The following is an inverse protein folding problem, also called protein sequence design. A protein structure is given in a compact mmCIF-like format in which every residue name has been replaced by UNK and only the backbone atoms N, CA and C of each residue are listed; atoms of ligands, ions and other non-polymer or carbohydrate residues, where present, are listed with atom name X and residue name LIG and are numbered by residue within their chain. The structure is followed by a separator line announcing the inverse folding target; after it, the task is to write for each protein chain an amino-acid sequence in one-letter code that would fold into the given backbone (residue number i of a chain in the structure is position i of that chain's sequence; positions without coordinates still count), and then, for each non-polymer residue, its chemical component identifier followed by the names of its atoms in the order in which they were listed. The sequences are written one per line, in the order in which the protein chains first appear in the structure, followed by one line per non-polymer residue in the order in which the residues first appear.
data_IF_163410547026
#
_entry.id   IF_163410547026
#
_cell.length_a   1.000
_cell.length_b   1.000
_cell.length_c   1.000
_cell.angle_alpha   90.00
_cell.angle_beta   90.00
_cell.angle_gamma   90.00
#
_symmetry.space_group_name_H-M   'P 1'
#
loop_
_entity.id
_entity.type
_entity.pdbx_description
1 polymer ?
#
# COMPACT_ATOMS: atom_id res chain seq x y z
N UNK A 1 -23.49 31.49 24.66
CA UNK A 1 -22.31 31.95 25.14
C UNK A 1 -21.90 30.75 23.76
N UNK A 2 -21.90 31.06 22.66
CA UNK A 2 -21.72 30.19 21.16
C UNK A 2 -20.32 29.78 21.92
N UNK A 3 -20.03 28.42 21.71
CA UNK A 3 -18.94 27.52 21.84
C UNK A 3 -17.76 27.85 20.75
N UNK A 4 -16.81 28.63 20.75
CA UNK A 4 -15.95 28.69 20.21
C UNK A 4 -15.32 27.55 19.58
N UNK A 5 -15.96 27.28 18.12
CA UNK A 5 -15.27 26.05 17.48
C UNK A 5 -13.95 25.77 17.51
N UNK A 6 -13.72 24.46 18.24
CA UNK A 6 -12.46 24.39 17.80
C UNK A 6 -11.94 23.88 16.10
N UNK A 7 -11.17 25.01 15.99
CA UNK A 7 -10.75 25.07 14.37
C UNK A 7 -9.98 23.72 14.07
N UNK A 8 -10.55 22.93 13.20
CA UNK A 8 -9.59 21.92 12.63
C UNK A 8 -8.17 22.06 11.80
N UNK A 9 -7.14 21.40 12.73
CA UNK A 9 -5.67 21.42 11.97
C UNK A 9 -6.01 22.13 10.54
N UNK A 10 -6.34 21.49 9.26
CA UNK A 10 -6.34 21.76 8.34
C UNK A 10 -6.84 22.97 7.58
N UNK A 11 -8.07 23.61 8.54
CA UNK A 11 -8.24 24.66 8.80
C UNK A 11 -7.36 26.00 9.05
N UNK A 12 -6.56 25.81 10.30
CA UNK A 12 -5.43 26.60 10.46
C UNK A 12 -4.20 26.51 9.29
N UNK A 13 -4.25 25.84 9.10
CA UNK A 13 -3.23 25.70 7.92
C UNK A 13 -3.50 26.17 6.91
N UNK A 14 -4.15 26.00 6.22
CA UNK A 14 -5.62 27.24 5.19
C UNK A 14 -5.04 28.52 5.87
N UNK A 15 -5.48 28.93 6.53
CA UNK A 15 -5.43 30.05 7.22
C UNK A 15 -4.09 30.70 7.46
N UNK A 16 -3.17 30.08 7.40
CA UNK A 16 -1.51 30.16 7.39
C UNK A 16 -1.03 30.78 5.86
N UNK A 17 -1.32 29.87 5.26
CA UNK A 17 -1.47 30.18 3.68
C UNK A 17 -2.47 31.28 3.01
N UNK A 18 -3.28 31.83 3.37
CA UNK A 18 -4.19 32.62 3.34
C UNK A 18 -4.39 33.95 4.54
N UNK A 19 -3.62 34.23 5.00
CA UNK A 19 -3.64 35.01 6.41
C UNK A 19 -4.82 36.20 6.10
N UNK A 20 -5.09 37.03 5.27
CA UNK A 20 -5.76 38.19 5.44
C UNK A 20 -6.84 37.77 4.49
N UNK A 21 -7.32 36.96 4.23
CA UNK A 21 -8.61 36.25 3.50
C UNK A 21 -9.48 35.90 4.81
N UNK A 22 -10.94 36.18 4.55
CA UNK A 22 -11.94 35.08 5.55
C UNK A 22 -12.13 33.99 4.86
N UNK A 23 -12.29 33.04 5.92
CA UNK A 23 -13.04 31.73 5.50
C UNK A 23 -13.39 31.37 4.18
N UNK A 24 -14.51 32.24 4.09
CA UNK A 24 -15.34 31.79 2.92
C UNK A 24 -14.05 32.57 1.46
N UNK A 25 -13.70 33.05 1.88
CA UNK A 25 -12.87 34.04 0.50
C UNK A 25 -12.03 32.90 0.22
N UNK A 26 -11.23 32.27 1.44
CA UNK A 26 -10.19 31.34 0.91
C UNK A 26 -10.41 30.25 0.53
N UNK A 27 -12.24 29.52 0.99
CA UNK A 27 -12.58 28.67 0.54
C UNK A 27 -12.44 28.74 -0.88
N UNK A 28 -13.04 29.94 -1.31
CA UNK A 28 -13.13 30.47 -2.97
C UNK A 28 -11.29 30.65 -3.97
N UNK A 29 -11.05 30.97 -3.10
CA UNK A 29 -9.64 30.55 -3.79
C UNK A 29 -9.18 28.71 -4.16
N UNK A 30 -9.38 28.32 -2.88
CA UNK A 30 -9.73 26.97 -3.17
C UNK A 30 -10.25 26.29 -4.41
N UNK A 31 -11.27 27.00 -4.46
CA UNK A 31 -12.62 26.52 -5.57
C UNK A 31 -11.46 27.03 -7.04
N UNK A 32 -11.22 27.90 -7.25
CA UNK A 32 -10.71 29.06 -8.40
C UNK A 32 -9.34 28.00 -9.02
N UNK A 33 -8.67 27.32 -7.89
CA UNK A 33 -7.39 26.80 -8.03
C UNK A 33 -7.44 25.78 -8.69
N UNK A 34 -8.75 24.49 -8.06
CA UNK A 34 -9.12 23.47 -8.61
C UNK A 34 -9.87 23.51 -9.68
N UNK A 35 -10.69 24.51 -10.36
CA UNK A 35 -11.17 24.84 -11.68
C UNK A 35 -10.07 25.34 -12.81
N UNK A 36 -9.14 25.97 -12.41
CA UNK A 36 -7.70 25.95 -12.94
C UNK A 36 -7.53 25.56 -14.37
N UNK A 37 -7.56 26.37 -15.11
CA UNK A 37 -7.04 25.86 -16.32
C UNK A 37 -5.73 25.66 -16.04
N UNK A 38 -5.06 25.80 -15.60
CA UNK A 38 -3.70 25.70 -14.94
C UNK A 38 -3.23 24.27 -14.42
N UNK A 39 -3.05 23.13 -14.89
CA UNK A 39 -2.65 21.85 -14.46
C UNK A 39 -2.04 22.03 -13.37
N UNK A 40 -1.05 22.66 -13.10
CA UNK A 40 -0.24 22.25 -11.87
C UNK A 40 -0.74 23.19 -10.55
N UNK A 41 -1.54 24.03 -10.88
CA UNK A 41 -2.37 25.09 -9.93
C UNK A 41 -3.37 23.70 -9.66
N UNK A 42 -4.35 23.85 -10.51
CA UNK A 42 -5.16 22.21 -10.13
C UNK A 42 -4.71 21.52 -8.90
N UNK A 43 -3.30 20.40 -10.04
CA UNK A 43 -2.88 19.90 -9.37
C UNK A 43 -1.93 19.89 -7.94
N UNK A 44 -1.79 21.25 -7.37
CA UNK A 44 -1.41 21.39 -6.36
C UNK A 44 -2.64 21.29 -5.02
N UNK A 45 -4.24 21.90 -5.60
CA UNK A 45 -5.13 22.05 -4.90
C UNK A 45 -5.60 20.82 -4.77
N UNK A 46 -5.91 20.13 -5.31
CA UNK A 46 -6.19 18.65 -5.72
C UNK A 46 -5.39 17.81 -4.37
N UNK A 47 -3.77 17.84 -4.74
CA UNK A 47 -3.16 17.36 -3.63
C UNK A 47 -3.32 18.19 -2.29
N UNK A 48 -3.28 19.48 -1.90
CA UNK A 48 -3.53 20.01 -1.16
C UNK A 48 -4.84 19.72 -0.55
N UNK A 49 -5.73 19.69 -1.08
CA UNK A 49 -7.25 18.89 -0.23
C UNK A 49 -7.08 17.36 -0.23
N UNK A 50 -6.39 16.58 -0.75
CA UNK A 50 -5.75 15.11 -0.39
C UNK A 50 -5.36 15.13 0.74
N UNK A 51 -4.86 16.17 0.96
CA UNK A 51 -3.98 15.88 2.61
C UNK A 51 -4.92 16.86 3.76
N UNK A 52 -5.40 18.02 3.70
CA UNK A 52 -6.33 18.77 4.45
C UNK A 52 -7.41 18.68 3.99
N UNK A 53 -8.68 17.74 3.75
CA UNK A 53 -9.77 17.26 3.66
C UNK A 53 -10.98 17.58 4.57
N UNK A 54 -10.40 17.39 5.46
CA UNK A 54 -11.30 18.42 6.71
C UNK A 54 -11.81 19.78 6.51
N UNK A 55 -10.97 20.24 5.96
CA UNK A 55 -11.29 21.48 5.00
C UNK A 55 -13.03 21.50 4.56
N UNK A 56 -13.35 20.26 3.75
CA UNK A 56 -13.95 20.13 3.00
C UNK A 56 -15.14 19.51 4.01
N UNK A 57 -14.88 18.47 4.90
CA UNK A 57 -15.76 17.18 5.58
C UNK A 57 -15.99 17.67 6.42
N UNK A 58 -15.79 18.91 6.93
CA UNK A 58 -15.93 19.78 8.42
C UNK A 58 -17.14 20.52 7.67
N UNK A 59 -17.28 20.56 6.55
CA UNK A 59 -18.29 21.70 5.87
C UNK A 59 -20.25 21.13 6.46
N UNK A 60 -21.30 22.15 6.20
CA UNK A 60 -22.36 21.32 6.07
C UNK A 60 -22.55 20.69 4.51
N UNK A 61 -23.51 19.25 5.04
CA UNK A 61 -23.52 18.49 3.85
C UNK A 61 -23.92 19.28 2.52
N UNK A 62 -25.08 20.20 2.49
CA UNK A 62 -25.17 20.76 1.33
C UNK A 62 -23.77 21.51 0.62
N UNK A 63 -22.81 22.17 1.20
CA UNK A 63 -21.59 22.56 0.93
C UNK A 63 -20.37 21.49 0.52
N UNK A 64 -20.49 20.81 1.08
CA UNK A 64 -19.66 19.60 0.82
C UNK A 64 -20.31 18.49 -0.42
N UNK A 65 -21.31 18.54 -0.68
CA UNK A 65 -21.81 18.07 -2.24
C UNK A 65 -21.79 18.66 -3.02
N UNK A 66 -21.85 20.38 -2.90
CA UNK A 66 -21.13 20.96 -4.00
C UNK A 66 -19.63 20.88 -4.65
N UNK A 67 -18.72 20.70 -3.24
CA UNK A 67 -17.48 20.18 -3.67
C UNK A 67 -17.14 19.02 -4.17
N UNK A 68 -18.23 18.15 -3.65
CA UNK A 68 -17.89 16.53 -4.28
C UNK A 68 -18.09 17.03 -6.10
N UNK A 69 -19.33 17.81 -6.84
CA UNK A 69 -19.70 17.82 -7.27
C UNK A 69 -18.74 18.90 -8.70
N UNK A 70 -18.20 19.84 -7.73
CA UNK A 70 -17.00 20.81 -8.64
C UNK A 70 -15.65 20.30 -8.85
N UNK A 71 -15.34 19.15 -7.90
CA UNK A 71 -14.36 18.36 -8.21
C UNK A 71 -14.40 17.29 -9.31
N UNK A 72 -15.55 16.60 -9.27
CA UNK A 72 -16.07 15.34 -10.61
C UNK A 72 -16.06 15.85 -11.56
N UNK A 73 -17.34 17.27 -11.56
CA UNK A 73 -17.35 18.00 -12.93
C UNK A 73 -15.44 18.20 -13.71
N UNK A 74 -14.65 18.96 -12.65
CA UNK A 74 -13.55 19.72 -13.29
C UNK A 74 -12.30 17.90 -13.49
N UNK A 75 -12.57 17.06 -12.80
CA UNK A 75 -11.60 15.92 -13.25
C UNK A 75 -12.47 15.35 -14.56
N UNK A 76 -13.55 15.12 -14.82
CA UNK A 76 -14.04 14.88 -16.21
C UNK A 76 -13.55 15.75 -16.92
N UNK A 77 -13.33 17.11 -17.00
CA UNK A 77 -12.93 17.82 -17.94
C UNK A 77 -11.21 17.47 -18.32
N UNK A 78 -10.34 17.60 -17.51
CA UNK A 78 -8.99 17.18 -17.40
C UNK A 78 -7.96 16.03 -17.36
N UNK A 79 -8.93 15.19 -16.54
CA UNK A 79 -8.68 13.80 -15.76
C UNK A 79 -7.05 13.65 -15.53
N UNK A 80 -7.27 15.16 -14.50
CA UNK A 80 -5.86 14.60 -13.37
C UNK A 80 -6.01 13.97 -12.22
N UNK A 81 -4.58 13.18 -12.03
CA UNK A 81 -4.11 12.22 -11.48
C UNK A 81 -4.57 12.07 -9.69
N UNK A 82 -4.09 13.60 -9.64
CA UNK A 82 -4.58 14.27 -8.18
C UNK A 82 -5.80 14.14 -7.48
N UNK A 83 -6.51 14.83 -8.42
CA UNK A 83 -7.99 14.71 -8.33
C UNK A 83 -8.77 13.65 -8.59
N UNK A 84 -8.36 12.21 -8.86
CA UNK A 84 -8.63 11.13 -9.30
C UNK A 84 -8.38 10.47 -7.73
N UNK A 85 -7.04 10.92 -7.29
CA UNK A 85 -6.78 9.95 -6.07
C UNK A 85 -7.43 10.45 -4.96
N UNK A 86 -7.63 11.96 -4.78
CA UNK A 86 -8.39 13.04 -3.90
C UNK A 86 -9.48 12.27 -3.77
N UNK A 87 -10.36 11.96 -5.04
CA UNK A 87 -11.93 11.04 -5.60
C UNK A 87 -11.61 10.00 -4.50
N UNK A 88 -10.96 9.20 -5.13
CA UNK A 88 -10.90 7.56 -4.11
C UNK A 88 -10.56 7.86 -2.75
N UNK A 89 -9.89 8.66 -2.12
CA UNK A 89 -9.66 8.93 -0.79
C UNK A 89 -10.87 9.20 0.04
N UNK A 90 -11.99 9.96 -0.45
CA UNK A 90 -12.37 10.75 0.46
C UNK A 90 -13.82 11.07 -0.21
N UNK A 91 -14.66 10.77 -0.97
CA UNK A 91 -15.51 10.98 -1.67
C UNK A 91 -16.07 9.70 -1.25
N UNK A 92 -18.10 9.76 -1.00
CA UNK A 92 -18.41 8.57 -0.93
C UNK A 92 -18.15 7.45 -1.95
N UNK A 93 -18.62 6.89 -1.19
CA UNK A 93 -17.82 4.90 -2.07
C UNK A 93 -18.98 5.20 -3.46
N UNK A 94 -20.31 5.93 -3.54
CA UNK A 94 -20.80 5.44 -4.77
C UNK A 94 -20.33 6.38 -5.61
N UNK A 95 -19.87 7.73 -5.47
CA UNK A 95 -18.91 8.43 -6.55
C UNK A 95 -17.64 7.25 -7.26
N UNK A 96 -17.04 6.99 -6.29
CA UNK A 96 -16.11 6.47 -6.85
C UNK A 96 -16.32 4.56 -7.89
N UNK A 97 -17.58 3.89 -7.25
CA UNK A 97 -17.96 2.90 -7.49
C UNK A 97 -18.70 3.43 -9.79
N UNK A 98 -18.94 4.62 -9.94
CA UNK A 98 -19.56 5.53 -11.04
C UNK A 98 -18.90 5.45 -11.80
N UNK A 99 -16.80 5.67 -11.33
CA UNK A 99 -16.14 5.96 -12.21
C UNK A 99 -14.79 5.38 -11.80
N UNK A 100 -15.21 3.96 -11.94
CA UNK A 100 -13.96 2.89 -11.58
C UNK A 100 -13.37 3.00 -12.73
N UNK A 101 -13.50 2.77 -14.07
CA UNK A 101 -12.75 2.47 -14.91
C UNK A 101 -12.07 3.67 -15.51
N UNK A 102 -12.81 4.86 -15.27
CA UNK A 102 -11.96 6.36 -15.59
C UNK A 102 -11.10 6.58 -14.86
N UNK A 103 -11.36 5.99 -12.98
CA UNK A 103 -10.22 6.62 -12.28
C UNK A 103 -8.76 5.67 -12.52
N UNK A 104 -9.37 4.13 -12.52
CA UNK A 104 -8.36 3.20 -12.52
C UNK A 104 -7.17 3.21 -13.72
N UNK A 105 -8.04 4.29 -14.80
CA UNK A 105 -7.36 4.55 -16.02
C UNK A 105 -5.92 5.43 -15.94
N UNK A 106 -6.42 5.93 -15.00
CA UNK A 106 -5.11 7.12 -14.47
C UNK A 106 -4.52 7.03 -13.23
N UNK A 107 -4.93 5.80 -12.23
CA UNK A 107 -4.54 5.56 -11.21
C UNK A 107 -4.51 4.57 -10.55
N UNK A 108 -3.32 4.06 -9.63
CA UNK A 108 -3.16 2.34 -9.72
C UNK A 108 -4.71 1.82 -8.83
N UNK A 109 -4.85 0.89 -9.90
CA UNK A 109 -6.15 -0.15 -8.98
C UNK A 109 -5.86 -0.19 -7.94
N UNK A 110 -4.81 -0.40 -7.11
CA UNK A 110 -4.55 -0.65 -5.54
C UNK A 110 -5.18 0.22 -4.91
N UNK A 111 -5.61 1.05 -5.06
CA UNK A 111 -5.83 2.01 -4.38
C UNK A 111 -7.47 2.17 -4.60
N UNK A 112 -8.04 2.10 -5.65
CA UNK A 112 -9.66 2.10 -5.91
C UNK A 112 -9.91 0.95 -5.33
N UNK A 113 -9.48 -0.34 -5.53
CA UNK A 113 -10.25 -1.71 -4.95
C UNK A 113 -9.73 -1.54 -3.51
N UNK A 114 -8.93 -0.85 -3.02
CA UNK A 114 -8.78 -1.01 -1.44
C UNK A 114 -9.86 -0.23 -0.98
N UNK A 115 -10.40 1.27 -1.71
CA UNK A 115 -11.25 1.90 -1.51
C UNK A 115 -12.91 1.01 -1.05
N UNK A 116 -13.19 0.26 -2.57
CA UNK A 116 -14.27 -0.22 -3.24
C UNK A 116 -14.68 -1.49 -2.31
N UNK A 117 -13.13 -2.02 -1.89
CA UNK A 117 -13.36 -3.28 -0.84
C UNK A 117 -14.05 -3.12 0.38
N UNK A 118 -14.31 -2.03 0.87
CA UNK A 118 -15.26 -2.15 2.07
C UNK A 118 -16.25 -2.03 1.49
N UNK A 119 -17.14 -2.28 0.67
CA UNK A 119 -18.45 -2.92 0.59
C UNK A 119 -17.79 -4.53 0.16
N UNK A 120 -19.04 -5.09 1.12
CA UNK A 120 -18.85 -6.13 1.06
C UNK A 120 -19.22 -7.33 0.02
N UNK A 121 -19.93 -6.67 -1.35
CA UNK A 121 -19.99 -7.21 -1.91
C UNK A 121 -19.27 -6.81 -3.11
N UNK A 122 -18.33 -5.75 -3.10
CA UNK A 122 -17.43 -5.99 -4.46
C UNK A 122 -16.63 -6.87 -4.52
N UNK A 123 -16.43 -7.13 -5.57
CA UNK A 123 -15.85 -8.46 -6.31
C UNK A 123 -13.91 -7.89 -6.07
N UNK A 124 -13.33 -8.08 -5.53
CA UNK A 124 -11.66 -7.56 -6.20
C UNK A 124 -10.81 -7.90 -7.35
N UNK A 125 -10.67 -7.49 -8.18
CA UNK A 125 -10.00 -8.02 -9.57
C UNK A 125 -8.45 -8.71 -8.98
N UNK A 126 -8.35 -9.89 -8.52
CA UNK A 126 -6.96 -10.25 -8.45
C UNK A 126 -5.86 -10.21 -9.31
N UNK A 127 -6.49 -10.17 -10.78
CA UNK A 127 -5.32 -10.36 -12.01
C UNK A 127 -4.94 -8.45 -12.21
N UNK A 128 -5.25 -7.78 -11.80
CA UNK A 128 -4.89 -6.21 -11.61
C UNK A 128 -3.97 -6.04 -10.81
N UNK A 129 -3.77 -6.81 -9.64
CA UNK A 129 -3.03 -6.74 -8.22
C UNK A 129 -2.00 -7.39 -8.71
N UNK A 130 -0.92 -7.42 -7.48
CA UNK A 130 -0.27 -7.94 -6.91
C UNK A 130 0.05 -9.18 -5.84
N UNK A 131 0.51 -9.97 -5.29
CA UNK A 131 0.18 -11.22 -4.34
C UNK A 131 0.04 -10.02 -3.08
N UNK A 132 0.97 -9.40 -2.59
CA UNK A 132 1.06 -8.33 -1.49
C UNK A 132 0.06 -7.94 -1.40
N UNK A 133 -0.38 -6.85 -3.08
CA UNK A 133 -1.54 -5.48 -2.84
C UNK A 133 -2.82 -6.38 -2.76
N UNK A 134 -2.89 -7.49 -3.14
CA UNK A 134 -4.71 -8.46 -3.09
C UNK A 134 -4.44 -9.03 -1.49
N UNK A 135 -3.35 -9.23 -1.00
CA UNK A 135 -3.21 -9.78 0.00
C UNK A 135 -3.68 -8.98 1.38
N UNK A 136 -3.05 -7.58 0.95
CA UNK A 136 -3.11 -6.35 1.93
C UNK A 136 -4.93 -5.74 2.29
N UNK A 137 -5.41 -5.86 0.74
CA UNK A 137 -6.44 -5.16 0.47
C UNK A 137 -7.60 -6.45 1.37
N UNK A 138 -7.36 -8.05 1.17
CA UNK A 138 -8.21 -8.57 2.29
C UNK A 138 -7.50 -8.53 3.21
N UNK A 139 -6.71 -8.28 4.17
CA UNK A 139 -6.23 -8.02 5.33
C UNK A 139 -7.01 -6.78 6.16
N UNK A 140 -7.17 -5.79 4.72
CA UNK A 140 -7.52 -4.57 5.49
C UNK A 140 -8.83 -4.72 5.98
N UNK A 141 -9.81 -5.07 4.80
CA UNK A 141 -11.18 -5.64 4.82
C UNK A 141 -11.94 -6.23 5.51
N UNK A 142 -10.79 -7.44 5.96
CA UNK A 142 -11.31 -9.01 6.81
C UNK A 142 -11.83 -10.06 5.95
N UNK A 143 -11.44 -10.12 4.84
CA UNK A 143 -12.29 -11.01 4.22
C UNK A 143 -11.05 -11.86 4.13
N UNK A 144 -12.14 -13.62 3.67
CA UNK A 144 -11.17 -14.30 4.03
C UNK A 144 -10.14 -14.71 2.38
N UNK A 145 -9.08 -15.37 2.47
CA UNK A 145 -8.17 -15.60 2.01
C UNK A 145 -7.63 -17.49 1.94
N UNK A 146 -8.05 -18.31 1.15
CA UNK A 146 -7.86 -19.80 0.73
C UNK A 146 -6.12 -19.61 1.56
N UNK A 147 -5.70 -20.54 2.54
CA UNK A 147 -4.41 -20.60 2.81
C UNK A 147 -3.73 -20.99 1.77
N UNK A 148 -3.36 -21.75 0.40
CA UNK A 148 -3.17 -22.11 -0.52
C UNK A 148 -2.36 -20.87 -1.10
N UNK A 149 -3.23 -19.77 -1.36
CA UNK A 149 -2.92 -18.63 -1.80
C UNK A 149 -2.07 -18.00 -1.53
N UNK A 150 -2.09 -17.58 0.21
CA UNK A 150 -1.06 -16.75 1.11
C UNK A 150 0.13 -17.74 0.69
N UNK A 151 -0.06 -18.96 0.87
CA UNK A 151 1.64 -19.55 0.73
C UNK A 151 2.03 -19.75 -0.65
N UNK A 152 1.09 -20.02 -1.44
CA UNK A 152 2.00 -19.52 -3.00
C UNK A 152 2.72 -18.06 -2.72
N UNK A 153 2.20 -16.79 -2.73
CA UNK A 153 2.24 -15.51 -2.40
C UNK A 153 3.32 -15.36 -1.44
N UNK A 154 3.75 -16.45 -0.74
CA UNK A 154 5.34 -16.56 0.00
C UNK A 154 6.11 -16.91 -0.55
N UNK A 155 6.19 -18.10 -0.74
CA UNK A 155 6.78 -19.04 -1.83
C UNK A 155 7.51 -17.46 -2.97
N UNK A 156 6.75 -17.16 -3.66
CA UNK A 156 7.31 -16.68 -4.83
C UNK A 156 7.89 -15.50 -4.48
N UNK A 157 7.50 -14.82 -2.68
CA UNK A 157 8.27 -13.70 -2.87
C UNK A 157 9.43 -14.09 -2.30
N UNK A 158 9.67 -15.08 -1.49
CA UNK A 158 10.67 -15.49 -0.77
C UNK A 158 11.96 -15.66 -2.01
N UNK A 159 11.17 -16.71 -3.15
CA UNK A 159 12.32 -16.60 -4.60
C UNK A 159 12.60 -15.12 -4.66
N UNK A 160 11.74 -14.97 -4.76
CA UNK A 160 12.32 -13.28 -5.67
C UNK A 160 13.13 -12.67 -5.27
N UNK A 161 13.26 -12.57 -3.63
CA UNK A 161 13.95 -11.82 -2.75
C UNK A 161 15.26 -12.74 -2.63
N UNK A 162 15.68 -14.20 -3.34
CA UNK A 162 16.24 -14.39 -3.28
C UNK A 162 17.65 -14.31 -4.47
N UNK A 163 16.77 -13.69 -5.82
CA UNK A 163 17.06 -13.52 -6.98
C UNK A 163 17.42 -12.13 -6.63
N UNK A 164 18.18 -11.71 -5.98
CA UNK A 164 18.70 -9.94 -5.99
C UNK A 164 19.06 -9.39 -7.24
N UNK A 165 19.30 -8.21 -8.18
CA UNK A 165 19.96 -8.03 -8.90
C UNK A 165 21.19 -7.59 -7.98
N UNK A 166 22.32 -7.60 -8.94
CA UNK A 166 24.11 -6.86 -8.79
C UNK A 166 23.82 -5.95 -8.14
N UNK A 167 22.62 -4.67 -8.48
CA UNK A 167 22.81 -3.25 -7.75
C UNK A 167 21.74 -3.51 -6.61
N UNK A 168 20.68 -4.26 -6.11
CA UNK A 168 20.14 -4.58 -4.91
C UNK A 168 21.30 -5.24 -4.04
N UNK A 169 22.13 -6.18 -4.66
CA UNK A 169 23.30 -7.08 -3.96
C UNK A 169 23.90 -5.82 -2.75
N UNK A 170 24.80 -4.95 -3.36
CA UNK A 170 25.50 -3.84 -3.03
C UNK A 170 25.10 -3.01 -2.15
N UNK A 171 23.96 -2.34 -2.28
CA UNK A 171 23.22 -2.00 -0.92
C UNK A 171 22.46 -2.39 0.11
N UNK A 172 21.79 -3.68 0.16
CA UNK A 172 21.59 -4.59 0.76
C UNK A 172 22.77 -4.96 1.71
N UNK A 173 23.82 -5.51 1.09
CA UNK A 173 24.83 -5.48 2.04
C UNK A 173 25.73 -4.24 2.57
N UNK A 174 25.00 -3.54 2.27
CA UNK A 174 26.66 -1.87 2.44
C UNK A 174 26.06 -1.78 3.88
N UNK A 175 24.31 -1.63 4.16
CA UNK A 175 23.91 -1.12 5.08
C UNK A 175 23.25 -2.17 6.41
N UNK A 176 23.84 -3.54 6.46
CA UNK A 176 23.61 -4.41 7.47
C UNK A 176 24.74 -4.45 8.49
N UNK A 177 25.03 -5.01 9.76
CA UNK A 177 25.67 -5.30 10.60
C UNK A 177 26.18 -6.33 9.87
N UNK A 178 27.32 -6.90 9.51
CA UNK A 178 28.36 -7.68 8.98
C UNK A 178 28.07 -9.33 8.80
N UNK A 179 26.74 -9.63 9.88
CA UNK A 179 26.55 -11.53 10.38
C UNK A 179 24.97 -10.89 10.55
N UNK A 180 24.36 -10.27 10.07
CA UNK A 180 22.70 -10.91 10.39
C UNK A 180 21.96 -10.71 9.36
N UNK A 181 21.33 -11.98 8.77
CA UNK A 181 20.56 -11.79 7.43
C UNK A 181 19.06 -12.09 7.86
N UNK A 182 18.04 -11.92 7.78
CA UNK A 182 16.44 -12.18 7.40
C UNK A 182 15.59 -11.44 6.71
N UNK A 183 14.77 -12.28 6.28
CA UNK A 183 13.83 -11.87 5.50
C UNK A 183 13.03 -10.94 5.48
N UNK A 184 12.91 -10.70 6.81
CA UNK A 184 12.07 -9.48 7.48
C UNK A 184 12.76 -8.03 7.42
N UNK A 185 14.01 -8.15 7.00
CA UNK A 185 14.70 -6.81 6.43
C UNK A 185 13.88 -6.84 4.91
N UNK A 186 13.42 -7.10 4.17
CA UNK A 186 12.27 -6.47 3.22
C UNK A 186 10.84 -6.27 3.75
N UNK A 187 10.78 -5.15 3.29
CA UNK A 187 9.43 -4.16 3.28
C UNK A 187 8.04 -4.93 2.94
N UNK A 188 8.62 -5.48 2.10
CA UNK A 188 7.36 -6.52 1.22
C UNK A 188 7.17 -7.86 1.73
N UNK A 189 8.68 -8.54 2.86
CA UNK A 189 7.90 -9.44 3.26
C UNK A 189 7.11 -9.18 4.72
N UNK A 190 7.68 -7.94 5.28
CA UNK A 190 7.09 -7.67 6.64
C UNK A 190 5.92 -7.12 6.36
N UNK A 191 5.18 -6.63 5.02
CA UNK A 191 3.88 -6.28 4.72
C UNK A 191 3.05 -7.37 4.47
N UNK A 192 3.46 -8.71 4.03
CA UNK A 192 2.88 -10.03 3.58
C UNK A 192 2.76 -10.96 4.83
N UNK A 193 3.93 -10.98 5.85
CA UNK A 193 3.59 -11.74 6.78
C UNK A 193 2.70 -10.75 8.21
N UNK A 194 2.30 -9.23 7.83
CA UNK A 194 1.78 -8.38 8.32
C UNK A 194 -0.24 -9.04 7.98
N UNK A 195 -0.20 -9.11 6.60
CA UNK A 195 -1.27 -9.69 6.28
C UNK A 195 -1.87 -11.08 7.04
N UNK A 196 -0.94 -11.60 7.10
CA UNK A 196 -0.85 -13.43 7.36
C UNK A 196 -1.19 -13.06 8.99
N UNK A 197 -0.87 -12.22 9.64
CA UNK A 197 -1.33 -11.98 11.02
C UNK A 197 -3.32 -11.57 10.86
N UNK A 198 -3.11 -10.68 10.31
CA UNK A 198 -4.48 -10.30 9.89
C UNK A 198 -5.64 -11.31 9.69
N UNK A 199 -4.94 -12.01 8.75
CA UNK A 199 -6.17 -12.53 7.91
C UNK A 199 -5.90 -14.14 9.02
N UNK A 200 -5.48 -14.07 10.15
CA UNK A 200 -5.60 -15.13 11.05
C UNK A 200 -4.85 -16.50 10.85
N UNK A 201 -3.33 -16.23 9.90
CA UNK A 201 -3.03 -17.32 9.10
C UNK A 201 -1.94 -17.67 9.89
N UNK A 202 -2.02 -18.22 11.08
CA UNK A 202 -1.15 -18.59 12.15
C UNK A 202 -0.38 -19.62 12.05
N UNK A 203 -0.35 -20.93 10.92
CA UNK A 203 0.28 -21.94 11.37
C UNK A 203 1.30 -21.63 9.43
N UNK A 204 1.01 -20.74 8.97
CA UNK A 204 1.73 -19.78 7.75
C UNK A 204 3.17 -18.69 8.85
N UNK A 205 2.60 -18.19 9.64
CA UNK A 205 3.63 -17.59 10.47
C UNK A 205 4.43 -18.02 11.25
N UNK A 206 3.78 -19.13 12.22
CA UNK A 206 5.00 -20.26 12.53
C UNK A 206 6.00 -20.71 11.77
N UNK A 207 5.49 -21.39 10.36
CA UNK A 207 6.10 -21.68 9.13
C UNK A 207 7.32 -20.66 9.22
N UNK A 208 7.00 -20.19 8.64
CA UNK A 208 7.80 -18.81 7.83
C UNK A 208 9.05 -18.12 9.18
N UNK A 209 8.75 -17.92 10.13
CA UNK A 209 9.25 -17.37 11.53
C UNK A 209 10.42 -18.81 11.75
N UNK A 210 10.11 -20.24 11.89
CA UNK A 210 10.93 -21.38 11.76
C UNK A 210 11.58 -21.16 10.49
N UNK A 211 11.32 -21.10 9.44
CA UNK A 211 12.34 -21.15 8.26
C UNK A 211 12.95 -20.14 8.31
N UNK A 212 12.54 -18.84 8.53
CA UNK A 212 13.62 -17.72 8.47
C UNK A 212 14.76 -17.40 9.71
N UNK A 213 14.34 -18.52 11.23
CA UNK A 213 15.41 -18.65 12.10
C UNK A 213 16.46 -19.63 11.48
N UNK A 214 15.68 -20.25 10.72
CA UNK A 214 17.06 -21.95 9.89
C UNK A 214 17.67 -21.11 9.17
N UNK A 215 17.38 -20.47 7.96
CA UNK A 215 17.85 -19.29 6.79
C UNK A 215 18.79 -18.51 7.98
N UNK A 216 18.89 -18.03 8.74
CA UNK A 216 19.30 -17.06 9.53
C UNK A 216 20.80 -18.00 9.93
N UNK A 217 20.64 -19.27 10.72
CA UNK A 217 21.86 -20.09 10.97
C UNK A 217 22.54 -20.49 10.20
N UNK A 218 22.38 -20.94 9.31
CA UNK A 218 22.64 -21.71 8.19
C UNK A 218 23.42 -20.86 7.32
N UNK A 219 22.99 -19.37 6.99
CA UNK A 219 24.09 -18.20 6.61
C UNK A 219 25.08 -17.96 7.33
N UNK A 220 24.73 -17.83 8.73
CA UNK A 220 25.63 -16.77 9.58
C UNK A 220 27.15 -17.95 9.84
N UNK A 221 26.68 -19.34 10.09
CA UNK A 221 27.54 -20.36 9.81
C UNK A 221 28.53 -20.02 8.85
N UNK A 222 28.24 -20.38 7.62
CA UNK A 222 28.48 -20.33 6.01
C UNK A 222 29.57 -18.97 5.75
N UNK A 223 28.97 -17.74 6.96
CA UNK A 223 29.42 -16.61 7.08
C UNK A 223 30.69 -16.38 7.33
N UNK A 224 30.80 -17.24 8.94
CA UNK A 224 32.21 -17.56 9.38
C UNK A 224 33.20 -18.17 8.78
N UNK A 225 32.58 -18.81 7.84
CA UNK A 225 33.98 -19.69 7.52
C UNK A 225 34.32 -19.20 5.83
N UNK A 226 33.66 -18.00 5.06
CA UNK A 226 33.78 -17.38 3.93
C UNK A 226 34.54 -16.16 3.63
N UNK A 227 35.16 -15.92 2.27
CA UNK A 227 36.06 -14.39 2.32
C UNK A 227 34.95 -13.42 1.50
N UNK A 228 34.92 -12.34 1.84
CA UNK A 228 33.85 -11.14 1.54
C UNK A 228 33.28 -11.27 -0.06
N UNK A 229 34.04 -11.84 -1.01
CA UNK A 229 33.55 -11.67 -2.75
C UNK A 229 32.95 -13.05 -3.07
N UNK A 230 33.37 -14.42 -2.51
CA UNK A 230 32.95 -15.45 -2.95
C UNK A 230 31.63 -15.45 -1.95
N UNK A 231 31.21 -14.67 -1.07
CA UNK A 231 30.39 -14.35 -0.69
C UNK A 231 28.93 -14.13 -1.28
N UNK A 232 28.97 -13.47 -2.31
CA UNK A 232 27.84 -12.60 -2.91
C UNK A 232 27.27 -13.58 -3.83
N UNK A 233 27.66 -14.12 -4.40
CA UNK A 233 27.48 -15.36 -5.28
C UNK A 233 27.00 -16.81 -4.65
N UNK A 234 27.39 -17.40 -3.93
CA UNK A 234 27.25 -18.31 -2.65
C UNK A 234 26.26 -18.35 -1.93
N UNK A 235 25.40 -17.43 -1.72
CA UNK A 235 24.65 -16.83 -0.83
C UNK A 235 23.01 -16.90 -1.68
N UNK A 236 23.44 -17.05 -2.85
CA UNK A 236 21.96 -16.62 -3.84
C UNK A 236 21.67 -18.51 -4.04
N UNK A 237 22.93 -18.93 -4.69
CA UNK A 237 22.39 -20.56 -4.29
C UNK A 237 22.20 -20.75 -3.04
N UNK A 238 22.45 -20.55 -2.15
CA UNK A 238 22.26 -21.74 -0.51
C UNK A 238 20.75 -21.01 -0.39
N UNK A 239 20.51 -19.87 -0.87
CA UNK A 239 18.90 -19.52 -0.38
C UNK A 239 18.10 -19.99 -1.10
N UNK A 240 18.64 -20.09 -2.65
CA UNK A 240 17.92 -20.69 -3.60
C UNK A 240 17.79 -22.42 -3.19
N UNK A 241 18.25 -23.21 -2.57
CA UNK A 241 18.73 -24.43 -2.04
C UNK A 241 17.46 -24.23 -1.09
N UNK A 242 18.02 -23.47 0.20
CA UNK A 242 17.20 -23.36 1.32
C UNK A 242 16.01 -23.54 0.55
N UNK A 243 15.62 -22.57 -0.19
CA UNK A 243 13.91 -22.13 -0.49
C UNK A 243 13.21 -23.54 -1.47
N UNK A 244 13.93 -23.80 -2.00
CA UNK A 244 13.92 -25.40 -2.49
C UNK A 244 13.39 -26.79 -1.59
N UNK A 245 14.68 -26.70 -0.56
CA UNK A 245 14.56 -28.08 0.53
C UNK A 245 13.20 -27.78 1.22
N UNK A 246 12.79 -26.34 1.90
CA UNK A 246 11.81 -26.29 2.67
C UNK A 246 10.47 -26.06 2.30
N UNK A 247 9.81 -25.20 1.25
CA UNK A 247 8.60 -25.47 0.46
C UNK A 247 8.22 -26.57 -0.20
N UNK A 248 9.20 -27.37 -0.58
CA UNK A 248 8.28 -28.67 -1.06
C UNK A 248 8.00 -29.80 -0.27
N UNK A 249 8.57 -29.51 1.01
CA UNK A 249 7.73 -30.38 1.72
C UNK A 249 6.50 -29.88 2.64
N UNK A 250 5.87 -28.98 2.46
CA UNK A 250 4.58 -28.20 2.53
C UNK A 250 3.23 -29.22 1.54
N UNK A 251 4.14 -29.53 0.20
CA UNK A 251 3.49 -29.98 -0.56
C UNK A 251 2.89 -31.75 -0.07
N UNK A 252 4.06 -32.31 0.71
CA UNK A 252 4.01 -33.58 0.30
C UNK A 252 3.43 -34.18 1.77
N UNK A 253 3.46 -33.06 2.96
CA UNK A 253 2.03 -33.43 4.56
C UNK A 253 0.47 -33.03 4.01
N UNK A 254 0.10 -33.09 2.27
CA UNK A 254 -0.94 -33.11 2.06
C UNK A 254 -0.96 -34.94 2.16
N UNK A 255 -0.48 -35.77 1.61
CA UNK A 255 0.05 -37.03 1.47
C UNK A 255 -0.31 -38.33 1.96
N UNK A 256 -0.63 -37.79 3.45
CA UNK A 256 -0.27 -38.85 4.88
C UNK A 256 -1.85 -38.61 5.64
N UNK A 257 -2.25 -37.95 5.36
CA UNK A 257 -4.14 -38.47 6.02
C UNK A 257 -4.95 -38.98 4.78
N UNK A 258 -4.86 -40.28 4.24
CA UNK A 258 -6.28 -40.66 4.23
C UNK A 258 -5.91 -42.19 4.50
#
# INVERSE_FOLDING_TARGET
LRKRGVYSKSRRILCRILPYIGWNGQLKVLQFLITSSIRTEQGWAAYFLGIHWNIVADLPDKQKYKWYDLIINTWQQNHNVESAKLIVRHFPIQYVKQYVDEITAQDDYFHVALRLAELPAYYVKRELLTDNEYLYIMAKTNRDVPDELCQQALEKLLLSKAELTSFEKSSFWEDREKYFFSFLSFDDVRKLIWCFGKLGKTNLLINFYRFDKIAQKYLSHRFESSGEWEFRELIEHELRNLLRFYFPIIQLKKGFLL
#
